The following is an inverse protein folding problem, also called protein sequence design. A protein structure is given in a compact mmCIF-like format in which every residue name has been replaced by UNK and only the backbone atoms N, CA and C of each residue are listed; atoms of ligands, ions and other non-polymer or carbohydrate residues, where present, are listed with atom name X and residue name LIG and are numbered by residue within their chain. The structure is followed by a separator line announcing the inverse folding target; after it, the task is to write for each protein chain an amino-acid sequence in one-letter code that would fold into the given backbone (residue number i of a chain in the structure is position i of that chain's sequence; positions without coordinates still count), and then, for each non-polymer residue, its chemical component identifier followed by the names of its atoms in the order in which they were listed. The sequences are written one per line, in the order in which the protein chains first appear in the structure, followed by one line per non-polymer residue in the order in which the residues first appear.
data_IF_874758529074
#
_entry.id   IF_874758529074
#
_cell.length_a   1.000
_cell.length_b   1.000
_cell.length_c   1.000
_cell.angle_alpha   90.00
_cell.angle_beta   90.00
_cell.angle_gamma   90.00
#
_symmetry.space_group_name_H-M   'P 1'
#
loop_
_entity.id
_entity.type
_entity.pdbx_description
1 polymer ?
#
# COMPACT_ATOMS: atom_id res chain seq x y z
N UNK A 1 14.85 -4.53 12.05
CA UNK A 1 15.27 -4.42 10.84
C UNK A 1 15.64 -5.66 10.37
N UNK A 2 16.01 -6.71 10.57
CA UNK A 2 16.67 -8.00 9.74
C UNK A 2 15.15 -8.13 9.36
N UNK A 3 14.07 -8.47 9.73
CA UNK A 3 12.57 -8.86 9.15
C UNK A 3 12.39 -8.34 8.09
N UNK A 4 12.40 -6.77 7.99
CA UNK A 4 12.51 -6.31 7.31
C UNK A 4 12.68 -6.29 5.80
N UNK A 5 14.42 -6.84 5.94
CA UNK A 5 15.02 -7.38 5.00
C UNK A 5 15.02 -8.38 4.27
N UNK A 6 14.52 -8.98 5.49
CA UNK A 6 14.15 -10.74 4.33
C UNK A 6 12.43 -10.54 4.18
N UNK A 7 11.70 -9.98 4.43
CA UNK A 7 10.58 -10.39 3.81
C UNK A 7 10.80 -9.38 2.05
N UNK A 8 11.18 -7.72 2.27
CA UNK A 8 11.20 -7.33 0.89
C UNK A 8 12.82 -8.03 -0.21
N UNK A 9 13.75 -8.77 0.41
CA UNK A 9 14.53 -9.80 -0.40
C UNK A 9 13.33 -11.03 -1.05
N UNK A 10 12.57 -11.11 -0.38
CA UNK A 10 11.78 -12.81 -0.66
C UNK A 10 10.61 -12.26 -1.80
N UNK A 11 10.36 -10.59 -1.35
CA UNK A 11 9.83 -10.72 -2.50
C UNK A 11 10.58 -10.38 -4.14
N UNK A 12 11.56 -9.43 -3.74
CA UNK A 12 12.38 -9.21 -4.98
C UNK A 12 12.98 -10.36 -5.90
N UNK A 13 13.50 -11.53 -4.61
CA UNK A 13 13.51 -13.09 -5.58
C UNK A 13 12.62 -14.34 -5.89
N UNK A 14 11.50 -13.34 -5.88
CA UNK A 14 9.91 -13.99 -5.86
C UNK A 14 9.82 -13.94 -7.75
N UNK A 15 9.73 -14.97 -8.65
CA UNK A 15 9.29 -14.61 -9.81
C UNK A 15 8.35 -13.82 -9.96
N UNK A 16 8.40 -12.77 -10.39
CA UNK A 16 7.24 -11.78 -10.90
C UNK A 16 6.49 -12.08 -11.78
N UNK A 17 5.34 -13.16 -11.19
CA UNK A 17 4.25 -13.35 -12.28
C UNK A 17 3.55 -11.67 -12.31
N UNK A 18 3.13 -11.92 -13.55
CA UNK A 18 2.74 -10.78 -14.24
C UNK A 18 1.40 -10.25 -14.15
N UNK A 19 0.67 -11.16 -12.73
CA UNK A 19 -0.36 -10.68 -12.47
C UNK A 19 0.37 -10.41 -10.52
N UNK A 20 0.98 -10.18 -9.71
CA UNK A 20 2.11 -9.71 -8.69
C UNK A 20 0.83 -9.04 -7.89
N UNK A 21 0.47 -7.97 -8.63
CA UNK A 21 -0.62 -6.68 -8.36
C UNK A 21 -2.19 -7.49 -7.57
N UNK A 22 -2.34 -8.65 -8.57
CA UNK A 22 -3.54 -9.54 -8.08
C UNK A 22 -3.66 -10.09 -6.78
N UNK A 23 -2.10 -10.42 -6.37
CA UNK A 23 -1.40 -11.22 -5.04
C UNK A 23 -1.83 -10.07 -4.00
N UNK A 24 -1.68 -8.66 -4.05
CA UNK A 24 -1.07 -7.59 -3.40
C UNK A 24 -2.17 -7.15 -2.30
N UNK A 25 -3.75 -8.41 -2.10
CA UNK A 25 -4.35 -8.38 -0.71
C UNK A 25 -3.72 -8.94 0.39
N UNK A 26 -3.13 -8.19 1.19
CA UNK A 26 -2.84 -8.49 2.98
C UNK A 26 -3.61 -8.34 3.70
N UNK A 27 -4.57 -8.85 3.60
CA UNK A 27 -5.80 -9.98 4.30
C UNK A 27 -5.47 -11.51 4.83
N UNK A 28 -5.95 -11.84 5.86
CA UNK A 28 -6.71 -13.19 6.21
C UNK A 28 -7.95 -13.57 5.08
N UNK A 29 -8.35 -13.44 4.47
CA UNK A 29 -9.38 -14.09 3.58
C UNK A 29 -9.07 -14.67 2.11
N UNK A 30 -7.45 -15.24 1.96
CA UNK A 30 -6.62 -15.29 1.39
C UNK A 30 -7.50 -16.77 0.85
N UNK A 31 -7.61 -17.64 2.06
CA UNK A 31 -8.13 -19.00 2.00
C UNK A 31 -9.72 -19.34 1.16
N UNK A 32 -10.42 -18.00 1.00
CA UNK A 32 -11.61 -18.21 0.08
C UNK A 32 -11.71 -17.76 -0.81
N UNK A 33 -10.54 -16.90 -1.52
CA UNK A 33 -10.29 -16.46 -2.79
C UNK A 33 -9.18 -16.92 -3.51
N UNK A 34 -8.43 -18.02 -3.00
CA UNK A 34 -6.91 -18.53 -3.76
C UNK A 34 -6.57 -17.34 -4.27
N UNK A 35 -5.95 -16.01 -3.43
CA UNK A 35 -4.98 -15.40 -4.03
C UNK A 35 -3.62 -15.70 -2.91
N UNK A 36 -2.69 -15.39 -3.53
CA UNK A 36 -1.06 -15.68 -3.26
C UNK A 36 -0.96 -14.44 -2.11
N UNK A 37 -0.74 -14.53 -1.14
CA UNK A 37 -0.25 -13.69 0.15
C UNK A 37 1.18 -12.90 -0.56
N UNK A 38 1.28 -11.83 -0.38
CA UNK A 38 2.39 -10.90 -0.48
C UNK A 38 2.80 -10.94 1.36
N UNK A 39 4.27 -11.49 0.97
CA UNK A 39 4.82 -11.30 2.90
C UNK A 39 5.53 -9.96 3.07
N UNK A 40 4.47 -9.18 4.22
CA UNK A 40 4.77 -7.88 4.79
C UNK A 40 5.32 -8.20 6.20
N UNK A 41 6.29 -6.82 6.28
CA UNK A 41 7.27 -6.91 7.47
C UNK A 41 6.20 -6.31 8.33
N UNK A 42 6.87 -6.79 9.80
CA UNK A 42 5.95 -5.84 10.67
C UNK A 42 6.73 -4.32 10.82
N UNK A 43 5.59 -3.48 11.09
CA UNK A 43 5.51 -2.15 11.53
C UNK A 43 6.21 -1.46 10.23
N UNK A 44 5.79 -1.72 9.48
CA UNK A 44 6.58 -1.40 7.82
C UNK A 44 5.86 -0.33 6.86
N UNK A 45 4.80 0.69 7.68
CA UNK A 45 3.76 1.34 6.50
C UNK A 45 4.67 2.24 5.56
N UNK A 46 5.62 2.12 5.74
CA UNK A 46 6.61 2.88 4.42
C UNK A 46 6.74 1.96 3.70
N UNK A 47 6.51 0.90 3.65
CA UNK A 47 6.52 -0.25 2.49
C UNK A 47 4.68 -0.34 2.13
N UNK A 48 3.64 -0.17 2.40
CA UNK A 48 2.78 -0.38 2.70
C UNK A 48 2.02 1.26 1.52
N UNK A 49 1.32 0.53 0.20
CA UNK A 49 0.52 1.96 -0.35
C UNK A 49 -0.53 2.49 0.10
N UNK A 50 -1.36 2.17 0.76
CA UNK A 50 -2.39 2.75 1.70
C UNK A 50 -2.08 3.79 2.87
N UNK A 51 -0.38 3.23 2.94
CA UNK A 51 -0.24 4.60 4.04
C UNK A 51 1.06 5.17 3.88
N UNK A 52 1.72 4.97 3.08
CA UNK A 52 2.71 6.18 2.58
C UNK A 52 2.71 6.65 0.78
N UNK A 53 1.28 6.56 0.27
CA UNK A 53 0.82 6.81 -0.50
C UNK A 53 -1.09 7.28 -0.87
N UNK A 54 -1.67 7.02 -0.16
CA UNK A 54 -3.39 6.92 -0.34
C UNK A 54 -3.74 7.53 1.04
N UNK A 55 -3.26 7.82 2.30
CA UNK A 55 -3.55 8.36 3.22
C UNK A 55 -3.43 9.42 3.39
N UNK A 56 -1.82 10.20 2.75
CA UNK A 56 -1.99 10.97 3.11
C UNK A 56 -2.79 12.49 2.34
N UNK A 57 -3.07 11.86 1.10
CA UNK A 57 -3.84 12.46 0.31
C UNK A 57 -5.48 12.72 0.28
N UNK A 58 -6.08 11.74 0.91
CA UNK A 58 -7.03 11.08 2.01
C UNK A 58 -7.26 12.15 2.83
N UNK A 59 -6.39 12.10 4.00
CA UNK A 59 -6.53 13.12 4.98
C UNK A 59 -6.08 14.39 4.48
N UNK A 60 -5.76 15.22 3.64
CA UNK A 60 -5.90 16.40 3.28
C UNK A 60 -7.29 16.54 2.70
N UNK A 61 -7.54 15.32 1.89
CA UNK A 61 -9.12 16.01 1.18
C UNK A 61 -10.27 16.35 2.19
N UNK A 62 -10.12 15.14 3.26
CA UNK A 62 -11.08 15.17 4.17
C UNK A 62 -10.48 16.39 5.60
N UNK A 63 -9.27 17.12 5.16
CA UNK A 63 -9.05 18.09 5.92
C UNK A 63 -10.05 19.36 6.40
N UNK A 64 -10.32 19.41 7.42
CA UNK A 64 -11.66 21.13 7.63
C UNK A 64 -12.77 20.26 7.00
N UNK A 65 -13.11 19.42 6.63
CA UNK A 65 -14.40 19.32 6.82
C UNK A 65 -15.32 18.23 7.68
N UNK A 66 -16.11 18.62 8.56
CA UNK A 66 -17.40 18.30 9.44
C UNK A 66 -18.70 17.82 8.54
N UNK A 67 -18.94 16.46 8.90
CA UNK A 67 -19.99 15.68 8.59
C UNK A 67 -21.14 15.55 9.92
N UNK A 68 -22.14 16.03 9.49
CA UNK A 68 -22.76 15.57 10.69
C UNK A 68 -23.87 14.67 10.70
N UNK A 69 -23.72 13.66 9.65
CA UNK A 69 -24.00 12.37 9.45
C UNK A 69 -22.77 11.60 8.51
N UNK A 70 -23.09 9.99 9.10
CA UNK A 70 -22.35 8.85 8.49
C UNK A 70 -22.31 8.81 6.70
N UNK A 71 -23.79 8.98 6.84
CA UNK A 71 -23.73 9.14 5.24
C UNK A 71 -23.01 10.06 4.25
N UNK A 72 -22.89 11.36 4.61
CA UNK A 72 -22.11 12.45 4.15
C UNK A 72 -20.97 11.99 3.97
N UNK A 73 -20.31 11.83 5.49
CA UNK A 73 -19.17 11.60 5.69
C UNK A 73 -18.95 10.65 4.00
N UNK A 74 -19.33 8.85 4.28
CA UNK A 74 -19.23 8.08 3.74
C UNK A 74 -19.34 8.10 1.72
N UNK A 75 -20.10 9.15 1.20
CA UNK A 75 -20.26 9.87 -0.23
C UNK A 75 -19.08 10.76 0.16
N UNK A 76 -18.41 11.75 1.02
CA UNK A 76 -17.10 12.01 0.34
C UNK A 76 -15.95 11.93 0.32
N UNK A 77 -15.71 10.16 1.08
CA UNK A 77 -15.01 9.27 0.69
C UNK A 77 -15.01 8.64 -0.57
N UNK A 78 -16.46 8.08 -1.14
CA UNK A 78 -16.22 7.55 -2.48
C UNK A 78 -15.92 8.74 -3.21
N UNK A 79 -16.76 9.87 -3.60
CA UNK A 79 -16.30 10.96 -4.25
C UNK A 79 -14.74 11.51 -4.32
N UNK A 80 -13.53 11.05 -3.24
CA UNK A 80 -12.61 11.11 -2.81
C UNK A 80 -12.10 10.01 -4.22
N UNK A 81 -12.37 8.36 -4.13
CA UNK A 81 -11.87 7.70 -4.85
C UNK A 81 -11.94 7.82 -6.55
N UNK A 82 -13.59 8.17 -6.39
CA UNK A 82 -13.71 8.40 -7.84
C UNK A 82 -13.11 9.11 -8.56
N UNK A 83 -12.31 10.73 -7.61
CA UNK A 83 -11.92 11.74 -8.04
C UNK A 83 -10.30 11.46 -8.67
N UNK A 84 -10.13 10.42 -8.57
CA UNK A 84 -8.39 9.21 -8.79
C UNK A 84 -8.21 8.77 -10.29
N UNK A 85 -7.41 9.60 -10.95
CA UNK A 85 -7.05 8.63 -11.70
C UNK A 85 -6.74 7.12 -12.09
N UNK A 86 -6.51 6.71 -13.07
CA UNK A 86 -5.85 5.04 -12.80
C UNK A 86 -4.28 5.61 -12.81
N UNK A 87 -3.60 6.61 -13.59
CA UNK A 87 -2.10 7.25 -12.97
C UNK A 87 -2.24 7.27 -11.68
N UNK A 88 -2.72 7.45 -10.70
CA UNK A 88 -2.56 7.89 -9.56
C UNK A 88 -2.64 6.70 -8.76
N UNK A 89 -3.42 5.44 -8.80
CA UNK A 89 -3.06 3.64 -8.72
C UNK A 89 -1.87 3.31 -9.17
N UNK A 90 -1.84 3.30 -10.45
CA UNK A 90 -0.18 2.60 -11.29
C UNK A 90 0.82 3.63 -10.57
N UNK A 91 0.79 4.88 -9.64
CA UNK A 91 2.20 5.28 -9.38
C UNK A 91 2.11 4.90 -8.04
N UNK A 92 1.59 4.53 -7.02
CA UNK A 92 1.56 3.60 -5.69
C UNK A 92 2.33 2.69 -6.47
N UNK A 93 1.54 1.73 -6.72
CA UNK A 93 2.49 0.31 -7.33
C UNK A 93 3.63 0.09 -7.52
N UNK A 94 3.97 1.20 -8.67
CA UNK A 94 5.45 1.90 -9.05
C UNK A 94 6.60 2.13 -7.84
N UNK A 95 6.11 3.10 -6.93
CA UNK A 95 6.76 3.79 -6.41
C UNK A 95 6.84 2.31 -4.93
N UNK A 96 5.96 1.48 -4.39
CA UNK A 96 6.29 0.53 -3.73
C UNK A 96 7.53 -0.70 -4.74
N UNK A 97 7.53 -1.28 -5.30
CA UNK A 97 8.41 -1.73 -6.13
C UNK A 97 9.86 -0.94 -5.86
N UNK A 98 9.78 0.15 -5.94
CA UNK A 98 11.28 1.33 -6.10
C UNK A 98 11.34 1.03 -4.19
N UNK A 99 10.38 1.16 -3.32
CA UNK A 99 10.45 0.91 -1.85
C UNK A 99 11.37 -0.26 -1.77
N UNK A 100 10.81 -1.50 -2.10
CA UNK A 100 11.45 -2.79 -1.57
C UNK A 100 12.80 -2.82 -1.69
N UNK A 101 13.83 -2.47 -2.67
CA UNK A 101 15.31 -2.89 -2.93
C UNK A 101 15.53 -1.44 -1.77
N UNK A 102 15.38 -0.41 -1.70
CA UNK A 102 15.47 0.76 -1.05
C UNK A 102 15.76 0.01 0.45
N UNK A 103 14.73 -0.65 1.02
CA UNK A 103 14.75 -1.54 1.99
C UNK A 103 15.73 -1.99 2.17
N UNK A 104 15.84 -2.51 1.24
CA UNK A 104 16.93 -3.99 1.52
C UNK A 104 18.58 -3.08 1.86
N UNK A 105 18.85 -2.53 0.37
CA UNK A 105 20.11 -1.27 0.66
C UNK A 105 20.36 -0.90 1.48
N UNK A 106 19.62 -0.35 2.51
CA UNK A 106 19.32 0.51 3.60
C UNK A 106 19.06 -0.59 4.54
N UNK A 107 19.69 -1.88 4.58
CA UNK A 107 19.89 -2.55 5.97
C UNK A 107 18.48 -2.68 6.42
N UNK A 108 17.56 -2.66 6.09
CA UNK A 108 16.05 -2.55 6.97
C UNK A 108 15.91 -0.78 7.61
N UNK A 109 16.51 0.18 7.30
CA UNK A 109 16.21 1.33 7.67
C UNK A 109 14.73 1.68 6.70
N UNK A 110 14.15 2.22 7.84
CA UNK A 110 12.77 3.29 7.35
C UNK A 110 13.21 4.17 6.23
N UNK A 111 12.57 4.50 5.34
CA UNK A 111 12.01 5.25 4.37
C UNK A 111 11.21 6.62 4.61
N UNK A 112 11.81 7.76 4.31
CA UNK A 112 10.98 8.82 4.88
C UNK A 112 10.95 9.57 3.94
N UNK A 113 9.81 10.31 4.43
CA UNK A 113 9.40 11.48 3.05
C UNK A 113 9.29 12.37 3.24
#
# INVERSE_FOLDING_TARGET
MQARVTACQSILLTPQRKEFLVDLVTGDESWDLNWGTVPHPPYSSDVAPSDFYLFRPLKLFLKEKRFGKYEDFKMAVFDFFDSKSAAFWKKSIKDLHERWPTVVTNDGQYIVD
#
